data_IF_961814814322
#
_entry.id   IF_961814814322
#
_cell.length_a   1.000
_cell.length_b   1.000
_cell.length_c   1.000
_cell.angle_alpha   90.00
_cell.angle_beta   90.00
_cell.angle_gamma   90.00
#
_symmetry.space_group_name_H-M   'P 1'
#
loop_
_entity.id
_entity.type
_entity.pdbx_description
1 polymer ?
#
# COMPACT_ATOMS: atom_id res chain seq x y z
N UNK A 1 -10.16 10.68 -14.90
CA UNK A 1 -9.25 10.54 -14.13
C UNK A 1 -10.32 11.05 -12.73
N UNK A 2 -11.26 10.71 -11.64
CA UNK A 2 -11.60 11.12 -10.68
C UNK A 2 -10.52 11.61 -9.95
N UNK A 3 -10.64 12.68 -8.93
CA UNK A 3 -9.94 13.85 -8.57
C UNK A 3 -10.09 12.80 -6.69
N UNK A 4 -8.61 12.46 -6.55
CA UNK A 4 -8.93 11.81 -5.21
C UNK A 4 -9.48 13.00 -4.08
N UNK A 5 -10.10 12.64 -3.21
CA UNK A 5 -10.39 13.10 -2.20
C UNK A 5 -8.88 13.99 -1.77
N UNK A 6 -8.86 15.14 -1.17
CA UNK A 6 -7.82 14.94 0.01
C UNK A 6 -7.83 14.42 0.93
N UNK A 7 -8.56 13.76 1.68
CA UNK A 7 -8.24 12.70 2.87
C UNK A 7 -7.58 11.39 2.07
N UNK A 8 -8.00 10.74 0.59
CA UNK A 8 -7.52 10.03 0.09
C UNK A 8 -6.35 10.18 -0.19
N UNK A 9 -5.81 11.36 -0.91
CA UNK A 9 -4.86 11.56 -0.83
C UNK A 9 -3.54 11.90 -0.33
N UNK A 10 -4.04 11.99 1.48
CA UNK A 10 -3.36 12.20 2.32
C UNK A 10 -2.96 10.43 2.89
N UNK A 11 -3.71 9.88 2.64
CA UNK A 11 -4.02 8.61 3.07
C UNK A 11 -2.64 7.55 2.42
N UNK A 12 -3.43 7.95 1.34
CA UNK A 12 -1.86 7.26 0.27
C UNK A 12 -0.09 7.95 0.54
N UNK A 13 -0.19 8.84 0.43
CA UNK A 13 0.83 9.86 0.83
C UNK A 13 1.76 9.30 2.11
N UNK A 14 1.30 9.11 2.89
CA UNK A 14 1.50 8.64 4.36
C UNK A 14 1.76 6.33 4.26
N UNK A 15 0.93 6.05 3.50
CA UNK A 15 0.93 4.80 3.15
C UNK A 15 2.24 4.39 1.88
N UNK A 16 2.53 5.16 1.11
CA UNK A 16 3.72 5.31 0.67
C UNK A 16 4.91 5.45 1.07
N UNK A 17 4.88 6.48 1.85
CA UNK A 17 5.93 7.20 2.70
C UNK A 17 6.18 5.70 4.04
N UNK A 18 5.28 5.32 4.40
CA UNK A 18 5.40 4.26 5.43
C UNK A 18 5.92 2.76 4.28
N UNK A 19 5.51 2.82 3.96
CA UNK A 19 5.78 1.29 2.47
C UNK A 19 7.24 1.41 2.70
N UNK A 20 8.00 2.70 1.80
CA UNK A 20 9.30 3.44 1.42
C UNK A 20 10.25 3.52 2.44
N UNK A 21 9.73 3.33 3.71
CA UNK A 21 10.52 3.40 5.06
C UNK A 21 11.00 1.87 5.63
N UNK A 22 9.82 1.40 5.49
CA UNK A 22 9.99 -0.50 5.94
C UNK A 22 10.63 -1.39 4.37
N UNK A 23 10.56 -0.61 3.23
CA UNK A 23 11.26 -1.58 2.48
C UNK A 23 12.69 -1.21 2.82
N UNK A 24 13.22 0.73 2.71
CA UNK A 24 14.31 1.20 2.90
C UNK A 24 14.86 0.23 4.25
N UNK A 25 14.45 0.33 5.31
CA UNK A 25 14.89 -0.41 6.56
C UNK A 25 15.36 -2.08 6.22
N UNK A 26 14.39 -2.39 5.85
CA UNK A 26 14.52 -4.13 5.07
C UNK A 26 15.45 -4.68 4.49
N UNK A 27 16.30 -3.25 3.40
CA UNK A 27 17.02 -3.45 2.55
C UNK A 27 18.55 -2.93 3.26
N UNK A 28 18.70 -2.62 4.39
CA UNK A 28 19.32 -1.89 5.41
C UNK A 28 19.74 -2.67 6.12
N UNK A 29 18.81 -3.14 7.38
CA UNK A 29 19.42 -4.00 8.45
C UNK A 29 18.59 -5.42 8.42
N UNK A 30 18.16 -5.80 7.32
CA UNK A 30 17.65 -7.27 7.21
C UNK A 30 18.16 -8.05 5.70
N UNK A 31 18.96 -7.35 5.60
CA UNK A 31 19.86 -8.43 4.21
C UNK A 31 20.14 -9.84 4.58
N UNK A 32 20.78 -10.24 5.61
CA UNK A 32 21.12 -11.42 5.51
C UNK A 32 19.79 -12.56 6.30
N UNK A 33 18.24 -11.71 6.63
CA UNK A 33 17.83 -12.68 6.65
C UNK A 33 16.87 -12.97 5.52
N UNK A 34 16.76 -12.43 4.29
CA UNK A 34 16.17 -12.50 3.02
C UNK A 34 15.57 -13.91 2.62
N UNK A 35 16.83 -15.06 2.87
CA UNK A 35 16.72 -16.37 2.59
C UNK A 35 16.34 -17.23 3.45
N UNK A 36 15.86 -17.05 4.73
CA UNK A 36 15.38 -17.35 5.89
C UNK A 36 14.31 -17.78 5.66
N UNK A 37 13.41 -18.63 6.10
CA UNK A 37 12.20 -18.56 6.46
C UNK A 37 11.08 -17.93 6.95
N UNK A 38 11.79 -16.90 8.30
CA UNK A 38 11.27 -16.23 9.11
C UNK A 38 11.78 -14.91 7.72
N UNK A 39 12.13 -14.39 6.98
CA UNK A 39 12.49 -13.70 6.30
C UNK A 39 10.93 -13.35 5.24
N UNK A 40 9.92 -14.40 5.06
CA UNK A 40 8.46 -13.84 4.44
C UNK A 40 8.08 -13.58 5.53
N UNK A 41 8.23 -13.54 6.67
CA UNK A 41 7.07 -12.50 7.53
C UNK A 41 7.78 -11.13 8.20
N UNK A 42 9.10 -10.85 7.48
CA UNK A 42 9.10 -9.43 7.40
C UNK A 42 8.20 -8.49 5.83
N UNK A 43 7.84 -9.30 5.20
CA UNK A 43 7.05 -9.32 4.22
C UNK A 43 5.51 -8.40 4.44
N UNK A 44 5.36 -9.33 6.35
CA UNK A 44 3.83 -9.22 6.67
C UNK A 44 3.33 -7.37 6.36
N UNK A 45 4.13 -6.75 6.73
CA UNK A 45 3.64 -5.16 6.93
C UNK A 45 3.37 -4.67 5.14
N UNK A 46 3.92 -5.83 4.40
CA UNK A 46 3.20 -5.01 3.09
C UNK A 46 2.10 -4.77 2.66
N UNK A 47 1.60 -6.16 3.32
CA UNK A 47 -0.09 -6.55 2.97
C UNK A 47 -1.02 -5.54 3.01
N UNK A 48 -1.34 -5.24 4.23
CA UNK A 48 -2.14 -4.19 4.49
C UNK A 48 -1.88 -3.11 3.96
N UNK A 49 -0.14 -2.48 3.53
CA UNK A 49 0.04 -0.91 2.39
C UNK A 49 -0.61 -1.52 0.91
N UNK A 50 -0.78 -2.59 0.34
CA UNK A 50 -1.08 -2.82 -0.78
C UNK A 50 -2.50 -3.03 -0.97
N UNK A 51 -3.29 -3.47 0.56
CA UNK A 51 -4.71 -3.44 0.48
C UNK A 51 -5.06 -1.94 0.81
N UNK A 52 -4.49 -1.05 0.79
CA UNK A 52 -5.09 0.20 0.88
C UNK A 52 -5.15 0.93 -0.33
N UNK A 53 -4.43 0.41 -1.45
CA UNK A 53 -4.32 0.77 -2.95
C UNK A 53 -5.38 0.82 -3.29
N UNK A 54 -5.85 -1.19 -3.46
CA UNK A 54 -6.51 -1.66 -3.82
C UNK A 54 -8.27 -1.10 -3.50
N UNK A 55 -8.38 -0.89 -2.10
CA UNK A 55 -9.93 -0.55 -1.45
C UNK A 55 -9.76 1.07 -1.99
N UNK A 56 -9.10 2.02 -2.58
CA UNK A 56 -8.80 2.87 -2.96
C UNK A 56 -9.33 3.09 -4.42
N UNK A 57 -8.88 2.10 -5.36
CA UNK A 57 -8.80 1.71 -6.30
C UNK A 57 -10.64 1.12 -7.09
N UNK A 58 -10.57 0.18 -6.36
CA UNK A 58 -12.24 -0.63 -5.83
C UNK A 58 -13.02 0.59 -5.83
N UNK A 59 -12.79 1.22 -4.63
CA UNK A 59 -14.28 2.14 -4.47
C UNK A 59 -14.45 3.50 -5.68
N UNK A 60 -13.27 3.74 -5.88
CA UNK A 60 -13.29 4.63 -7.02
C UNK A 60 -14.09 4.05 -8.24
N UNK A 61 -13.73 2.94 -8.99
CA UNK A 61 -14.33 2.18 -9.70
C UNK A 61 -16.09 1.67 -10.04
N UNK A 62 -16.13 1.41 -8.32
CA UNK A 62 -17.81 1.42 -8.15
C UNK A 62 -18.75 2.82 -7.92
N UNK A 63 -18.38 3.91 -7.75
CA UNK A 63 -18.90 4.83 -8.42
C UNK A 63 -19.35 5.50 -9.42
N UNK A 64 -18.47 4.66 -10.33
CA UNK A 64 -18.34 5.24 -12.06
C UNK A 64 -19.49 4.44 -12.79
N UNK A 65 -20.32 3.48 -11.79
CA UNK A 65 -21.09 2.68 -12.42
C UNK A 65 -22.40 2.82 -11.98
N UNK A 66 -22.23 3.28 -10.95
CA UNK A 66 -24.05 4.14 -10.17
C UNK A 66 -24.11 5.33 -11.58
N UNK A 67 -23.16 6.38 -11.59
CA UNK A 67 -23.58 7.52 -12.60
C UNK A 67 -23.90 7.25 -13.80
N UNK A 68 -23.64 6.10 -14.14
CA UNK A 68 -24.06 5.55 -15.86
C UNK A 68 -25.56 5.07 -15.89
N UNK A 69 -26.50 4.72 -14.92
CA UNK A 69 -27.59 4.15 -14.85
C UNK A 69 -28.70 5.36 -14.54
#
# INVERSE_FOLDING_TARGET
MKKLSPLEFIVLIINTIAFLGWIGWLVFFARDKFYSQEGIMLYFPCVPIFFVYIFIFTNNSEDNESDNK
#
